data_IF_250046309047
#
_entry.id   IF_250046309047
#
_cell.length_a   1.000
_cell.length_b   1.000
_cell.length_c   1.000
_cell.angle_alpha   90.00
_cell.angle_beta   90.00
_cell.angle_gamma   90.00
#
_symmetry.space_group_name_H-M   'P 1'
#
loop_
_entity.id
_entity.type
_entity.pdbx_description
1 polymer ?
#
# COMPACT_ATOMS: atom_id res chain seq x y z
N UNK A 1 35.06 -3.92 -4.27
CA UNK A 1 34.26 -5.09 -3.61
C UNK A 1 32.75 -4.35 -4.37
N UNK A 2 33.10 -5.07 -5.81
CA UNK A 2 31.71 -5.38 -6.40
C UNK A 2 30.66 -5.92 -5.67
N UNK A 3 30.19 -5.12 -5.04
CA UNK A 3 28.42 -5.85 -4.63
C UNK A 3 27.39 -6.00 -5.95
N UNK A 4 27.38 -6.85 -6.49
CA UNK A 4 26.18 -7.16 -7.47
C UNK A 4 25.32 -6.77 -7.32
N UNK A 5 24.22 -5.96 -7.55
CA UNK A 5 22.72 -5.39 -7.24
C UNK A 5 21.89 -5.82 -7.99
N UNK A 6 21.82 -6.98 -7.80
CA UNK A 6 21.00 -8.07 -8.30
C UNK A 6 19.64 -8.37 -7.46
N UNK A 7 18.78 -7.13 -7.12
CA UNK A 7 17.92 -7.04 -6.31
C UNK A 7 16.89 -5.99 -6.97
N UNK A 8 16.48 -6.40 -7.97
CA UNK A 8 15.64 -5.50 -9.38
C UNK A 8 14.77 -6.14 -9.91
N UNK A 9 13.44 -6.32 -9.40
CA UNK A 9 12.27 -6.88 -9.86
C UNK A 9 12.85 -8.50 -10.13
N UNK A 10 13.28 -9.93 -9.48
CA UNK A 10 13.47 -11.20 -9.66
C UNK A 10 12.52 -11.44 -10.29
N UNK A 11 12.96 -11.82 -11.89
CA UNK A 11 12.58 -11.90 -13.09
C UNK A 11 11.73 -14.06 -13.03
N UNK A 12 12.20 -14.37 -11.69
CA UNK A 12 11.84 -15.91 -11.00
C UNK A 12 10.52 -15.78 -10.03
N UNK A 13 9.80 -14.35 -9.74
CA UNK A 13 8.83 -14.58 -8.68
C UNK A 13 7.32 -14.63 -9.33
N UNK A 14 7.22 -15.55 -9.47
CA UNK A 14 5.88 -15.92 -10.55
C UNK A 14 4.49 -15.24 -10.13
N UNK A 15 4.99 -14.31 -9.19
CA UNK A 15 3.99 -13.06 -9.20
C UNK A 15 3.89 -12.02 -9.94
N UNK A 16 5.22 -11.74 -10.98
CA UNK A 16 5.77 -11.09 -11.63
C UNK A 16 5.04 -11.46 -13.01
N UNK A 17 4.90 -12.63 -13.52
CA UNK A 17 4.80 -13.02 -14.74
C UNK A 17 3.97 -12.34 -15.66
N UNK A 18 2.74 -11.91 -14.83
CA UNK A 18 2.37 -11.02 -16.06
C UNK A 18 2.91 -9.08 -16.38
N UNK A 19 4.08 -9.31 -16.28
CA UNK A 19 5.17 -8.06 -16.17
C UNK A 19 6.31 -8.38 -16.92
N UNK A 20 6.60 -9.59 -17.36
CA UNK A 20 8.09 -10.08 -17.55
C UNK A 20 8.30 -9.74 -19.24
N UNK A 21 7.61 -9.18 -20.05
CA UNK A 21 7.60 -9.03 -21.31
C UNK A 21 7.54 -7.18 -21.43
N UNK A 22 7.72 -6.49 -20.13
CA UNK A 22 7.19 -5.24 -20.40
C UNK A 22 8.46 -4.43 -20.14
N UNK A 23 8.80 -3.77 -20.91
CA UNK A 23 10.14 -2.58 -21.10
C UNK A 23 9.41 -1.58 -20.36
N UNK A 24 10.11 -1.34 -18.76
CA UNK A 24 9.98 -0.37 -18.10
C UNK A 24 10.45 0.79 -18.49
N UNK A 25 11.77 0.83 -19.20
CA UNK A 25 11.92 1.62 -20.20
C UNK A 25 11.62 2.71 -20.78
N UNK A 26 10.80 1.96 -21.61
CA UNK A 26 9.71 2.47 -22.46
C UNK A 26 8.33 2.81 -21.72
N UNK A 27 8.02 2.11 -20.92
CA UNK A 27 6.69 2.65 -20.54
C UNK A 27 6.68 4.03 -19.75
N UNK A 28 8.13 3.83 -18.73
CA UNK A 28 7.96 4.73 -17.74
C UNK A 28 7.94 6.31 -18.88
N UNK A 29 8.87 6.23 -20.05
CA UNK A 29 9.21 7.59 -20.79
C UNK A 29 7.94 7.73 -21.41
N UNK A 30 6.53 6.91 -21.20
CA UNK A 30 5.31 7.07 -21.96
C UNK A 30 4.66 7.77 -20.97
N UNK A 31 4.67 7.58 -19.56
CA UNK A 31 4.36 8.35 -18.44
C UNK A 31 4.84 9.64 -18.25
N UNK A 32 3.85 10.83 -18.52
CA UNK A 32 4.33 12.37 -18.64
C UNK A 32 4.93 12.36 -17.19
N UNK A 33 4.04 12.22 -16.45
CA UNK A 33 5.06 12.29 -14.91
C UNK A 33 6.39 11.95 -14.37
N UNK A 34 6.12 10.84 -14.88
CA UNK A 34 7.21 9.57 -14.59
C UNK A 34 8.32 10.42 -15.59
N UNK A 35 8.14 10.57 -16.80
CA UNK A 35 9.36 10.94 -17.69
C UNK A 35 9.78 12.23 -17.49
N UNK A 36 9.12 13.18 -16.71
CA UNK A 36 9.31 14.74 -16.27
C UNK A 36 10.13 14.10 -15.04
N UNK A 37 10.30 13.31 -14.38
CA UNK A 37 10.84 13.23 -13.47
C UNK A 37 12.35 12.48 -13.07
N UNK A 38 12.30 11.79 -14.18
CA UNK A 38 13.18 11.01 -14.82
C UNK A 38 14.38 12.38 -15.42
N UNK A 39 13.81 13.10 -16.09
CA UNK A 39 14.59 14.65 -16.73
C UNK A 39 15.00 15.33 -15.58
N UNK A 40 14.50 15.47 -14.69
CA UNK A 40 14.94 16.49 -13.43
C UNK A 40 15.84 15.91 -12.65
N UNK A 41 16.00 13.95 -12.59
CA UNK A 41 17.10 13.35 -11.94
C UNK A 41 18.02 13.32 -12.78
N UNK A 42 18.11 13.14 -13.83
CA UNK A 42 18.94 12.96 -14.82
C UNK A 42 19.98 14.17 -14.81
N UNK A 43 19.18 15.30 -14.44
CA UNK A 43 20.03 16.63 -14.42
C UNK A 43 20.91 16.76 -13.30
N UNK A 44 20.40 16.34 -12.33
CA UNK A 44 21.41 15.87 -11.29
C UNK A 44 20.79 17.40 -10.17
N UNK A 45 20.54 18.00 -10.36
CA UNK A 45 20.43 19.12 -9.63
C UNK A 45 18.47 18.54 -8.86
N UNK A 46 18.54 18.90 -7.52
CA UNK A 46 17.81 18.67 -6.64
C UNK A 46 16.69 20.17 -7.00
N UNK A 47 15.71 20.30 -7.39
CA UNK A 47 14.35 21.29 -7.45
C UNK A 47 14.00 21.75 -6.16
N UNK A 48 13.87 23.10 -6.67
CA UNK A 48 13.82 23.89 -5.13
C UNK A 48 12.46 23.42 -4.78
N UNK A 49 11.61 24.45 -3.70
CA UNK A 49 10.24 24.06 -3.81
C UNK A 49 9.71 25.51 -4.33
N UNK A 50 9.79 26.29 -5.04
CA UNK A 50 9.23 26.68 -6.38
C UNK A 50 8.88 25.98 -7.49
N UNK A 51 10.26 25.64 -7.97
CA UNK A 51 10.46 24.78 -9.04
C UNK A 51 9.13 23.56 -8.87
N UNK A 52 9.35 22.79 -8.09
CA UNK A 52 8.50 21.76 -8.03
C UNK A 52 7.15 22.08 -7.76
N UNK A 53 6.85 23.33 -6.86
CA UNK A 53 5.08 23.56 -7.34
C UNK A 53 5.15 24.41 -9.06
N UNK A 54 5.45 24.45 -9.55
CA UNK A 54 5.40 24.44 -11.32
C UNK A 54 5.06 23.30 -11.97
N UNK A 55 5.70 22.22 -11.40
CA UNK A 55 5.57 21.17 -12.33
C UNK A 55 4.04 20.56 -12.11
N UNK A 56 3.27 19.75 -12.82
CA UNK A 56 1.94 18.90 -13.07
C UNK A 56 2.36 18.07 -11.35
N UNK A 57 0.57 17.87 -10.73
CA UNK A 57 0.51 17.28 -10.26
C UNK A 57 1.27 15.94 -9.55
N UNK A 58 1.24 14.62 -10.51
CA UNK A 58 1.54 13.61 -10.30
C UNK A 58 3.37 13.94 -10.12
N UNK A 59 3.96 14.82 -11.25
CA UNK A 59 5.52 14.96 -11.01
C UNK A 59 5.94 15.08 -9.79
N UNK A 60 4.85 16.49 -9.05
CA UNK A 60 5.39 17.40 -8.05
C UNK A 60 5.32 16.30 -7.11
N UNK A 61 4.08 15.33 -6.87
CA UNK A 61 4.25 14.41 -5.54
C UNK A 61 5.18 13.29 -5.44
N UNK A 62 6.12 12.97 -6.70
CA UNK A 62 7.39 12.58 -7.26
C UNK A 62 8.12 13.16 -6.75
N UNK A 63 8.54 14.10 -7.15
CA UNK A 63 9.92 15.28 -6.67
C UNK A 63 9.68 15.53 -4.94
N UNK A 64 8.52 15.23 -4.12
CA UNK A 64 8.86 14.96 -2.84
C UNK A 64 9.84 14.36 -2.25
N UNK A 65 9.82 12.97 -3.28
CA UNK A 65 10.60 11.69 -2.40
C UNK A 65 12.08 11.99 -3.26
N UNK A 66 12.03 13.47 -3.43
CA UNK A 66 13.33 13.11 -4.59
C UNK A 66 14.72 12.99 -3.87
N UNK A 67 15.44 12.45 -2.45
CA UNK A 67 15.73 11.78 -1.81
C UNK A 67 15.86 10.42 -2.25
N UNK A 68 14.66 9.96 -2.19
CA UNK A 68 14.98 8.36 -1.77
C UNK A 68 14.63 7.92 -3.67
N UNK A 69 13.97 8.94 -4.98
CA UNK A 69 14.61 8.58 -5.86
C UNK A 69 16.36 7.83 -6.62
N UNK A 70 15.84 7.13 -6.91
CA UNK A 70 17.30 6.72 -7.72
C UNK A 70 16.89 6.01 -9.11
N UNK A 71 17.94 6.04 -10.21
CA UNK A 71 17.98 5.65 -11.78
C UNK A 71 18.42 4.69 -11.65
N UNK A 72 18.13 3.17 -11.98
CA UNK A 72 18.84 1.92 -12.66
C UNK A 72 18.44 1.75 -13.57
N UNK A 73 19.50 1.58 -14.50
CA UNK A 73 19.32 0.98 -15.89
C UNK A 73 17.91 1.97 -17.13
N UNK A 74 18.08 2.99 -16.43
CA UNK A 74 17.24 3.70 -17.88
C UNK A 74 15.80 3.77 -16.56
N UNK A 75 15.84 2.96 -15.68
CA UNK A 75 14.68 3.21 -15.04
C UNK A 75 14.30 3.82 -13.72
N UNK A 76 13.42 4.70 -13.37
CA UNK A 76 13.10 5.16 -12.54
C UNK A 76 12.70 4.41 -10.55
N UNK A 77 13.57 4.33 -10.16
CA UNK A 77 13.30 3.38 -8.56
C UNK A 77 13.19 4.15 -7.50
N UNK A 78 12.09 3.91 -6.36
CA UNK A 78 12.42 4.89 -5.27
C UNK A 78 12.99 3.52 -4.01
N UNK A 79 13.56 3.54 -3.19
CA UNK A 79 14.56 3.49 -2.30
C UNK A 79 13.42 3.40 -1.08
N UNK A 80 13.32 2.16 -0.43
CA UNK A 80 12.66 2.11 0.47
C UNK A 80 13.17 1.46 1.71
N UNK A 81 12.46 1.42 2.81
CA UNK A 81 13.19 0.34 4.01
C UNK A 81 11.69 -0.25 4.34
N UNK A 82 11.48 -1.64 4.46
CA UNK A 82 10.73 -2.80 4.57
C UNK A 82 11.52 -3.70 5.85
N UNK A 83 10.67 -3.77 6.46
CA UNK A 83 11.24 -4.62 7.78
C UNK A 83 12.65 -4.83 7.93
N UNK A 84 13.37 -3.63 7.96
CA UNK A 84 14.77 -3.38 8.09
C UNK A 84 15.67 -3.49 6.59
N UNK A 85 15.05 -3.88 5.44
CA UNK A 85 16.02 -4.17 4.51
C UNK A 85 15.92 -3.13 3.42
N UNK A 86 16.43 -3.02 2.83
CA UNK A 86 16.49 -1.73 1.54
C UNK A 86 16.22 -2.36 0.43
N UNK A 87 14.60 -1.55 0.16
CA UNK A 87 14.20 -1.89 -0.92
C UNK A 87 14.13 -1.30 -2.04
N UNK A 88 14.43 -1.81 -3.60
CA UNK A 88 14.12 -0.82 -4.59
C UNK A 88 12.74 -1.11 -5.55
N UNK A 89 11.83 0.34 -4.92
CA UNK A 89 10.47 0.08 -5.45
C UNK A 89 10.28 0.65 -6.81
N UNK A 90 9.90 0.00 -8.11
CA UNK A 90 9.74 0.78 -9.37
C UNK A 90 8.69 1.41 -9.43
N UNK A 91 8.95 2.67 -10.05
CA UNK A 91 7.48 3.52 -9.71
C UNK A 91 6.87 3.15 -11.45
N UNK A 92 6.00 3.07 -10.32
CA UNK A 92 5.11 2.29 -11.72
C UNK A 92 4.03 2.96 -12.32
N UNK A 93 4.28 3.30 -13.52
CA UNK A 93 3.38 3.88 -14.77
C UNK A 93 1.97 3.69 -14.18
N UNK A 94 1.09 4.57 -14.15
CA UNK A 94 -0.26 4.94 -14.00
C UNK A 94 -1.19 3.60 -15.31
N UNK A 95 -0.99 3.70 -16.37
CA UNK A 95 -1.27 2.23 -16.97
C UNK A 95 -1.46 1.05 -16.41
N UNK A 96 -0.44 0.85 -15.88
CA UNK A 96 0.04 -0.32 -15.22
C UNK A 96 -0.50 -0.67 -13.60
N UNK A 97 -1.03 0.48 -12.70
CA UNK A 97 -1.43 0.26 -11.45
C UNK A 97 -2.51 -0.56 -11.06
N UNK A 98 -3.67 -0.28 -12.42
CA UNK A 98 -4.83 -1.55 -11.85
C UNK A 98 -4.74 -2.81 -12.02
N UNK A 99 -3.47 -3.15 -13.19
CA UNK A 99 -3.14 -4.34 -13.28
C UNK A 99 -2.42 -5.30 -12.22
N UNK A 100 -1.34 -4.00 -11.84
CA UNK A 100 -0.72 -4.74 -10.82
C UNK A 100 -1.47 -4.69 -9.29
N UNK A 101 -2.55 -3.78 -9.26
CA UNK A 101 -3.17 -4.27 -7.52
C UNK A 101 -4.09 -5.05 -7.90
N UNK A 102 -4.88 -5.60 -9.03
CA UNK A 102 -5.61 -6.95 -9.49
C UNK A 102 -5.05 -8.38 -9.24
N UNK A 103 -3.44 -8.15 -10.00
CA UNK A 103 -2.96 -8.91 -9.77
C UNK A 103 -2.32 -9.67 -8.30
N UNK A 104 -1.73 -8.96 -7.53
CA UNK A 104 -1.51 -8.72 -6.20
C UNK A 104 -2.31 -9.17 -5.05
N UNK A 105 -3.65 -8.84 -5.50
CA UNK A 105 -4.90 -8.96 -4.51
C UNK A 105 -5.55 -10.27 -5.09
N UNK A 106 -5.01 -11.08 -6.23
CA UNK A 106 -6.16 -12.39 -6.47
C UNK A 106 -4.93 -13.26 -5.97
N UNK A 107 -3.89 -12.78 -6.32
CA UNK A 107 -2.52 -13.80 -5.50
C UNK A 107 -1.98 -14.03 -3.99
N UNK A 108 -3.05 -12.85 -3.28
CA UNK A 108 -2.98 -12.93 -1.83
C UNK A 108 -4.02 -13.38 -1.60
N UNK A 109 -4.74 -14.53 -2.37
CA UNK A 109 -5.86 -15.22 -2.16
C UNK A 109 -7.03 -14.77 -1.25
N UNK A 110 -7.07 -13.36 -1.62
CA UNK A 110 -8.05 -12.72 -0.93
C UNK A 110 -8.16 -12.23 0.44
N UNK A 111 -6.74 -12.22 1.30
CA UNK A 111 -6.18 -12.29 2.82
C UNK A 111 -6.41 -10.45 3.08
N UNK A 112 -6.92 -9.95 2.16
CA UNK A 112 -7.37 -8.56 2.91
C UNK A 112 -6.51 -7.34 2.91
N UNK A 113 -6.65 -6.26 2.89
CA UNK A 113 -5.84 -4.74 2.41
C UNK A 113 -4.65 -4.55 2.80
N UNK A 114 -4.12 -5.13 4.03
CA UNK A 114 -3.09 -5.07 4.65
C UNK A 114 -2.24 -5.92 4.07
N UNK A 115 -2.58 -7.09 3.81
CA UNK A 115 -1.40 -8.64 2.84
C UNK A 115 -1.34 -7.33 1.36
N UNK A 116 -2.63 -7.47 0.89
CA UNK A 116 -2.10 -6.68 -0.95
C UNK A 116 -1.36 -5.62 -0.86
N UNK A 117 -1.46 -4.74 0.43
CA UNK A 117 -0.22 -3.21 0.55
C UNK A 117 1.31 -3.53 0.58
N UNK A 118 1.11 -4.59 1.36
CA UNK A 118 2.58 -5.12 2.33
C UNK A 118 3.31 -5.62 0.37
N UNK A 119 2.14 -6.31 -0.36
CA UNK A 119 2.96 -6.84 -1.69
C UNK A 119 3.00 -6.01 -2.51
N UNK A 120 2.30 -5.30 -3.02
CA UNK A 120 1.95 -4.08 -3.63
C UNK A 120 3.96 -2.76 -3.46
N UNK A 121 4.08 -3.04 -1.74
CA UNK A 121 4.87 -1.64 -1.43
C UNK A 121 6.03 -2.30 -1.58
N UNK A 122 6.24 -4.11 -1.84
CA UNK A 122 7.79 -4.58 -1.84
C UNK A 122 8.29 -4.72 -3.27
N UNK A 123 7.37 -4.12 -3.93
CA UNK A 123 7.95 -4.07 -5.42
C UNK A 123 7.32 -2.62 -6.26
N UNK A 124 6.41 -2.09 -5.65
CA UNK A 124 6.17 -0.90 -5.92
C UNK A 124 5.74 0.34 -5.77
N UNK A 125 5.71 1.30 -6.51
CA UNK A 125 5.34 2.66 -5.80
C UNK A 125 4.54 3.55 -6.79
N UNK A 126 3.77 4.28 -6.26
CA UNK A 126 3.21 6.05 -7.03
C UNK A 126 2.42 6.33 -6.32
N UNK A 127 2.20 7.69 -6.01
CA UNK A 127 1.80 8.76 -5.27
C UNK A 127 0.13 8.30 -5.05
N UNK A 128 -0.13 7.76 -3.95
CA UNK A 128 -1.34 7.53 -3.44
C UNK A 128 -1.53 6.40 -3.49
N UNK A 129 -0.72 5.42 -4.18
CA UNK A 129 -1.22 3.89 -4.10
C UNK A 129 -1.94 3.58 -2.75
N UNK A 130 -1.46 3.72 -1.28
CA UNK A 130 -2.27 3.94 -0.31
C UNK A 130 -4.33 4.00 -0.78
N UNK A 131 -4.38 4.83 -1.26
CA UNK A 131 -6.09 5.18 -1.51
C UNK A 131 -6.39 3.91 -2.48
N UNK A 132 -5.55 3.55 -3.31
CA UNK A 132 -6.30 3.44 -4.51
C UNK A 132 -6.17 1.58 -4.04
N UNK A 133 -5.29 1.04 -2.99
CA UNK A 133 -5.58 -0.07 -2.69
C UNK A 133 -6.75 -0.28 -1.58
N UNK A 134 -6.78 1.44 -1.13
CA UNK A 134 -8.11 0.95 0.12
C UNK A 134 -9.49 0.89 -0.75
N UNK A 135 -9.65 1.38 -1.95
CA UNK A 135 -10.89 1.64 -2.90
C UNK A 135 -10.79 0.22 -4.03
N UNK A 136 -9.73 -0.81 -3.41
CA UNK A 136 -9.66 -2.18 -4.37
C UNK A 136 -10.51 -3.04 -3.13
N UNK A 137 -9.64 -2.67 -2.43
CA UNK A 137 -10.33 -3.34 -0.91
C UNK A 137 -11.03 -3.26 0.01
N UNK A 138 -12.12 -2.77 -0.33
CA UNK A 138 -13.09 -2.24 0.89
C UNK A 138 -12.90 -2.57 2.07
N UNK A 139 -12.45 -1.71 3.32
CA UNK A 139 -12.56 -2.58 4.81
C UNK A 139 -14.08 -3.32 4.93
N UNK A 140 -14.17 -4.51 4.90
CA UNK A 140 -15.21 -5.45 5.76
C UNK A 140 -15.33 -4.94 7.21
N UNK A 141 -16.24 -3.67 7.11
CA UNK A 141 -16.25 -3.43 8.67
C UNK A 141 -16.94 -4.50 9.74
N UNK A 142 -17.26 -5.74 8.86
CA UNK A 142 -17.74 -6.71 9.60
C UNK A 142 -16.70 -7.45 10.49
N UNK A 143 -15.50 -7.19 10.61
CA UNK A 143 -15.02 -8.12 11.38
C UNK A 143 -14.33 -7.36 12.81
N UNK A 144 -14.60 -6.24 12.82
CA UNK A 144 -14.16 -5.08 13.97
C UNK A 144 -14.93 -5.42 15.13
N UNK A 145 -16.43 -5.98 14.59
CA UNK A 145 -17.80 -6.48 15.99
C UNK A 145 -17.93 -7.79 16.43
N UNK A 146 -16.44 -8.34 16.18
CA UNK A 146 -16.70 -9.67 16.86
C UNK A 146 -16.10 -10.10 17.74
N UNK A 147 -15.51 -8.96 18.73
CA UNK A 147 -14.38 -8.76 19.78
C UNK A 147 -14.93 -8.01 20.84
N UNK A 148 -16.35 -8.07 20.76
CA UNK A 148 -17.04 -7.18 22.44
C UNK A 148 -18.31 -7.83 22.52
N UNK A 149 -18.70 -9.26 22.91
CA UNK A 149 -19.76 -9.62 23.18
C UNK A 149 -19.20 -10.69 24.71
N UNK A 150 -18.56 -9.86 25.56
CA UNK A 150 -18.43 -10.83 27.13
C UNK A 150 -19.70 -10.61 27.70
N UNK A 151 -20.53 -11.64 27.28
CA UNK A 151 -21.32 -12.23 27.98
C UNK A 151 -21.28 -12.13 29.41
N UNK A 152 -21.34 -11.01 30.21
CA UNK A 152 -21.94 -11.31 31.65
C UNK A 152 -23.18 -11.96 31.46
N UNK A 153 -23.26 -12.90 31.95
CA UNK A 153 -24.22 -14.06 32.35
C UNK A 153 -24.57 -12.84 33.42
N UNK A 154 -25.45 -12.03 33.85
CA UNK A 154 -26.64 -12.10 34.90
C UNK A 154 -27.21 -13.10 34.85
N UNK A 155 -26.74 -13.77 36.33
CA UNK A 155 -27.75 -14.86 36.56
C UNK A 155 -29.00 -13.86 37.43
N UNK A 156 -29.96 -13.39 36.96
CA UNK A 156 -31.28 -13.36 37.90
C UNK A 156 -31.35 -14.26 38.65
N UNK A 157 -30.89 -14.04 40.21
CA UNK A 157 -31.31 -14.19 41.29
C UNK A 157 -32.50 -13.92 42.13
N UNK A 158 -33.71 -14.47 40.87
CA UNK A 158 -34.93 -14.13 41.18
C UNK A 158 -35.31 -14.83 42.59
N UNK A 159 -34.86 -14.19 43.68
CA UNK A 159 -35.02 -15.17 45.15
C UNK A 159 -36.60 -14.27 45.49
N UNK A 160 -37.68 -14.96 44.95
CA UNK A 160 -38.80 -14.40 45.52
C UNK A 160 -39.03 -14.25 47.05
N UNK A 161 -39.15 -13.28 47.76
CA UNK A 161 -39.56 -13.16 49.42
C UNK A 161 -40.79 -12.81 49.43
N UNK A 162 -41.80 -13.80 49.10
CA UNK A 162 -43.20 -13.82 49.24
C UNK A 162 -43.19 -13.69 50.59
N UNK A 163 -43.45 -12.11 51.45
CA UNK A 163 -43.88 -12.49 52.81
C UNK A 163 -45.46 -11.95 52.88
N UNK A 164 -46.34 -12.71 53.17
CA UNK A 164 -47.77 -13.16 53.54
C UNK A 164 -47.84 -12.03 54.56
N UNK A 165 -47.80 -10.96 55.05
CA UNK A 165 -48.85 -10.25 55.84
C UNK A 165 -50.25 -10.39 55.52
N UNK A 166 -51.05 -11.43 56.05
CA UNK A 166 -52.35 -11.63 57.05
C UNK A 166 -52.35 -11.55 58.12
N UNK A 167 -52.81 -10.69 58.89
CA UNK A 167 -53.45 -11.03 60.14
C UNK A 167 -53.60 -9.45 61.07
N UNK A 168 -54.83 -8.87 61.04
CA UNK A 168 -55.81 -9.19 62.07
C UNK A 168 -55.42 -8.18 63.17
N UNK A 169 -56.49 -7.44 63.06
CA UNK A 169 -57.77 -7.73 64.35
C UNK A 169 -57.50 -6.96 65.57
N UNK A 170 -58.53 -6.55 65.61
CA UNK A 170 -59.24 -6.07 66.90
C UNK A 170 -58.87 -4.42 67.21
#
# INVERSE_FOLDING_TARGET
MSQTLEGIVDKDDPELEAFSDISWVVEQKKDEDIARALELKRAGHKPTKREIGKQPLGTRKLLYDWDKLVIKKEVLYRVSKLNDETIYQLILPAAYRDIALRGLHDDAGHQGRDRTLYLVNSRFYWPGMNKDVEELVPHNKKERNSKCTSETNRVDDDMGATIDKNERNL
#
